data_IF_777715155291
#
_entry.id   IF_777715155291
#
_cell.length_a   1.000
_cell.length_b   1.000
_cell.length_c   1.000
_cell.angle_alpha   90.00
_cell.angle_beta   90.00
_cell.angle_gamma   90.00
#
_symmetry.space_group_name_H-M   'P 1'
#
loop_
_entity.id
_entity.type
_entity.pdbx_description
1 polymer ?
#
# COMPACT_ATOMS: atom_id res chain seq x y z
N UNK A 1 32.63 13.00 26.84
CA UNK A 1 32.56 12.85 25.87
C UNK A 1 30.88 12.18 25.24
N UNK A 2 30.64 12.91 24.66
CA UNK A 2 28.67 12.04 24.02
C UNK A 2 28.83 10.35 23.97
N UNK A 3 27.72 9.87 25.11
CA UNK A 3 27.96 8.71 24.75
C UNK A 3 27.31 7.93 23.29
N UNK A 4 27.87 7.33 22.96
CA UNK A 4 27.73 6.41 21.88
C UNK A 4 26.31 6.55 21.28
N UNK A 5 25.61 5.89 22.41
CA UNK A 5 23.72 5.78 22.70
C UNK A 5 23.41 7.40 22.35
N UNK A 6 23.88 8.23 22.73
CA UNK A 6 23.65 9.79 22.37
C UNK A 6 23.87 9.80 20.45
N UNK A 7 24.63 9.44 20.09
CA UNK A 7 25.18 9.85 19.01
C UNK A 7 24.26 8.98 17.61
N UNK A 8 24.21 7.63 18.31
CA UNK A 8 23.07 6.70 17.09
C UNK A 8 21.78 7.46 17.50
N UNK A 9 21.10 7.89 18.62
CA UNK A 9 20.00 8.19 18.90
C UNK A 9 19.76 9.95 17.94
N UNK A 10 20.68 11.02 17.77
CA UNK A 10 20.82 12.01 17.19
C UNK A 10 20.51 11.13 15.35
N UNK A 11 20.93 10.38 15.13
CA UNK A 11 21.05 10.03 13.64
C UNK A 11 19.53 8.82 13.61
N UNK A 12 18.98 8.89 14.13
CA UNK A 12 17.72 8.23 14.52
C UNK A 12 16.54 8.93 14.58
N UNK A 13 17.01 10.37 15.49
CA UNK A 13 15.70 10.94 15.70
C UNK A 13 14.35 11.31 14.89
N UNK A 14 15.21 11.76 13.66
CA UNK A 14 14.17 11.96 12.49
C UNK A 14 13.24 10.87 12.04
N UNK A 15 13.22 9.90 12.44
CA UNK A 15 12.43 8.53 11.96
C UNK A 15 11.36 8.74 12.92
N UNK A 16 10.32 9.57 12.98
CA UNK A 16 9.13 9.73 13.69
C UNK A 16 7.86 9.22 13.28
N UNK A 17 6.86 9.03 14.10
CA UNK A 17 5.69 8.68 13.43
C UNK A 17 4.91 9.93 12.61
N UNK A 18 5.21 10.84 13.38
CA UNK A 18 5.02 12.19 12.78
C UNK A 18 5.31 12.69 11.35
N UNK A 19 6.28 12.17 11.11
CA UNK A 19 6.96 12.71 9.68
C UNK A 19 6.75 11.32 8.78
N UNK A 20 6.47 10.16 9.36
CA UNK A 20 6.39 9.49 8.26
C UNK A 20 5.90 9.60 6.60
N UNK A 21 5.10 10.34 6.28
CA UNK A 21 4.18 10.75 5.82
C UNK A 21 5.53 11.75 4.71
N UNK A 22 6.43 12.18 4.80
CA UNK A 22 7.80 13.02 4.24
C UNK A 22 8.74 12.07 4.10
N UNK A 23 9.10 11.07 5.22
CA UNK A 23 9.90 9.96 4.90
C UNK A 23 9.25 9.12 3.84
N UNK A 24 8.29 8.51 3.44
CA UNK A 24 8.01 8.21 2.56
C UNK A 24 8.38 8.52 1.25
N UNK A 25 7.89 9.72 0.81
CA UNK A 25 8.09 10.52 -0.43
C UNK A 25 9.69 10.95 -0.56
N UNK A 26 10.26 11.13 0.19
CA UNK A 26 12.16 11.08 0.19
C UNK A 26 12.32 9.83 -0.57
N UNK A 27 11.68 8.44 0.30
CA UNK A 27 11.86 7.47 -0.09
C UNK A 27 11.70 6.61 -1.21
N UNK A 28 10.24 7.47 -2.18
CA UNK A 28 10.08 7.04 -3.13
C UNK A 28 10.85 7.96 -4.47
N UNK A 29 11.15 9.24 -4.18
CA UNK A 29 12.18 9.83 -4.77
C UNK A 29 13.76 8.93 -4.63
N UNK A 30 14.22 8.09 -3.64
CA UNK A 30 15.30 7.10 -3.92
C UNK A 30 15.14 6.34 -4.65
N UNK A 31 14.03 5.49 -4.86
CA UNK A 31 13.48 4.37 -6.36
C UNK A 31 13.64 4.95 -7.33
N UNK A 32 13.23 6.32 -7.07
CA UNK A 32 12.88 6.97 -8.69
C UNK A 32 14.01 7.54 -9.42
N UNK A 33 15.19 7.53 -8.09
CA UNK A 33 17.21 7.99 -8.59
C UNK A 33 16.44 9.48 -8.85
N UNK A 34 16.03 10.12 -8.12
CA UNK A 34 15.67 11.50 -8.60
C UNK A 34 17.20 12.21 -8.04
N UNK A 35 17.74 13.57 -9.28
CA UNK A 35 18.75 14.22 -8.67
C UNK A 35 18.57 15.08 -8.08
N UNK A 36 17.49 15.49 -7.50
CA UNK A 36 17.00 16.58 -6.36
C UNK A 36 17.20 15.87 -4.90
N UNK A 37 17.23 14.58 -4.91
CA UNK A 37 17.68 13.85 -3.32
C UNK A 37 18.66 14.28 -2.54
N UNK A 38 18.67 14.64 -1.44
CA UNK A 38 20.27 14.90 -0.49
C UNK A 38 20.99 13.85 -0.24
N UNK A 39 22.35 13.71 -0.48
CA UNK A 39 23.31 12.92 -0.58
C UNK A 39 23.05 12.00 1.15
N UNK A 40 22.57 12.71 2.05
CA UNK A 40 22.55 12.40 3.55
C UNK A 40 21.59 11.21 3.33
N UNK A 41 20.42 11.53 1.94
CA UNK A 41 19.22 10.33 2.61
C UNK A 41 19.36 9.26 1.44
N UNK A 42 20.46 9.42 0.42
CA UNK A 42 20.80 8.13 -0.53
C UNK A 42 22.01 7.48 0.62
N UNK A 43 22.84 7.81 1.12
CA UNK A 43 23.38 7.14 2.29
C UNK A 43 23.06 6.37 3.35
N UNK A 44 21.84 7.33 3.90
CA UNK A 44 20.79 6.45 4.87
C UNK A 44 20.59 5.13 4.30
N UNK A 45 19.40 5.53 3.05
CA UNK A 45 18.66 3.92 2.55
C UNK A 45 19.46 3.14 2.19
N UNK A 46 21.38 3.55 1.04
CA UNK A 46 22.03 2.56 1.35
C UNK A 46 22.27 1.55 2.45
N UNK A 47 22.84 2.34 3.83
CA UNK A 47 22.77 1.97 4.48
C UNK A 47 22.07 0.87 5.49
N UNK A 48 20.42 0.79 4.64
CA UNK A 48 19.54 -0.41 5.31
C UNK A 48 19.84 -1.44 4.43
N UNK A 49 20.40 -1.39 3.39
CA UNK A 49 20.53 -2.79 2.64
C UNK A 49 19.37 -3.39 2.14
N UNK A 50 17.79 -2.94 2.12
CA UNK A 50 17.09 -3.68 1.76
C UNK A 50 16.66 -3.99 0.64
N UNK A 51 15.89 -5.13 0.04
CA UNK A 51 15.75 -5.25 -1.15
C UNK A 51 14.68 -4.32 -1.44
N UNK A 52 15.26 -3.63 -2.85
CA UNK A 52 14.11 -2.96 -3.52
C UNK A 52 12.76 -4.06 -4.05
N UNK A 53 12.96 -5.15 -4.12
CA UNK A 53 11.84 -5.31 -5.27
C UNK A 53 10.85 -5.77 -3.93
N UNK A 54 11.01 -6.08 -2.51
CA UNK A 54 10.17 -6.29 -1.59
C UNK A 54 9.58 -5.40 -1.75
N UNK A 55 10.20 -3.93 -1.44
CA UNK A 55 9.71 -2.82 -1.13
C UNK A 55 9.03 -1.93 -2.08
N UNK A 56 9.06 -2.48 -3.22
CA UNK A 56 8.37 -1.62 -4.01
C UNK A 56 6.78 -2.55 -3.92
N UNK A 57 6.79 -3.66 -3.84
CA UNK A 57 5.48 -4.91 -3.33
C UNK A 57 4.70 -4.42 -2.51
N UNK A 58 5.27 -3.68 -1.13
CA UNK A 58 4.87 -3.52 -0.03
C UNK A 58 4.05 -1.74 -0.22
N UNK A 59 4.77 -1.06 -0.91
CA UNK A 59 4.58 0.50 -1.52
C UNK A 59 3.20 0.28 -2.44
N UNK A 60 3.00 -0.81 -2.96
CA UNK A 60 2.22 -0.89 -4.49
C UNK A 60 0.84 -1.01 -2.96
N UNK A 61 0.96 -1.70 -1.98
CA UNK A 61 0.01 -2.00 -1.00
C UNK A 61 -0.30 -3.14 -1.41
N UNK A 62 -1.54 -3.62 -0.51
CA UNK A 62 -2.66 -4.92 -1.22
C UNK A 62 -3.73 -4.06 -2.14
N UNK A 63 -3.84 -4.97 -3.32
CA UNK A 63 -4.49 -4.81 -4.21
C UNK A 63 -6.43 -4.23 -3.74
N UNK A 64 -6.51 -4.17 -2.86
CA UNK A 64 -7.98 -3.45 -1.93
C UNK A 64 -7.75 -2.04 -1.76
N UNK A 65 -6.49 -1.61 -1.44
CA UNK A 65 -6.27 -0.02 -0.76
C UNK A 65 -6.20 0.69 -2.37
N UNK A 66 -7.19 1.86 -2.18
CA UNK A 66 -7.58 2.86 -2.84
C UNK A 66 -6.61 3.95 -3.44
N UNK A 67 -5.46 3.41 -3.96
CA UNK A 67 -4.11 4.32 -4.43
C UNK A 67 -4.52 5.43 -5.46
N UNK A 68 -4.50 6.72 -4.34
CA UNK A 68 -4.91 7.58 -4.68
C UNK A 68 -3.91 8.25 -5.67
N UNK A 69 -2.47 7.55 -5.01
CA UNK A 69 -1.04 8.68 -5.93
C UNK A 69 -1.01 8.03 -7.27
N UNK A 70 -1.27 8.85 -8.34
CA UNK A 70 -0.85 8.16 -9.88
C UNK A 70 0.60 8.52 -9.78
N UNK A 71 1.29 7.81 -9.81
CA UNK A 71 2.68 7.83 -9.93
C UNK A 71 2.18 8.37 -12.07
N UNK A 72 3.05 9.40 -12.12
CA UNK A 72 2.79 9.78 -13.72
C UNK A 72 3.93 9.10 -14.51
N UNK A 73 4.03 7.55 -14.40
CA UNK A 73 5.16 7.19 -15.55
C UNK A 73 4.28 7.21 -16.74
N UNK A 74 4.60 8.22 -17.89
CA UNK A 74 4.05 8.21 -18.83
C UNK A 74 4.64 6.92 -19.92
N UNK A 75 3.13 6.17 -20.23
CA UNK A 75 3.07 5.67 -21.28
C UNK A 75 3.92 4.34 -21.57
N UNK A 76 3.78 3.11 -20.97
CA UNK A 76 3.61 1.94 -22.07
C UNK A 76 1.83 1.52 -22.13
N UNK A 77 1.78 1.22 -23.02
CA UNK A 77 0.47 0.98 -23.31
C UNK A 77 0.13 -0.64 -22.91
N UNK A 78 -0.03 -0.92 -21.85
CA UNK A 78 -0.43 -2.81 -21.49
C UNK A 78 -1.59 -2.45 -22.17
N UNK A 79 -1.58 -3.47 -23.23
CA UNK A 79 -2.43 -4.26 -23.89
C UNK A 79 -2.59 -5.52 -23.05
N UNK A 80 -3.66 -4.53 -21.52
CA UNK A 80 -4.53 -5.86 -21.13
C UNK A 80 -5.55 -6.33 -22.21
N UNK A 81 -5.41 -7.38 -22.78
CA UNK A 81 -6.37 -8.14 -23.39
C UNK A 81 -7.60 -8.15 -22.12
N UNK A 82 -7.69 -7.03 -21.20
CA UNK A 82 -8.97 -7.24 -20.83
C UNK A 82 -10.77 -8.32 -21.56
N UNK A 83 -10.41 -9.25 -21.52
CA UNK A 83 -11.96 -10.11 -21.55
C UNK A 83 -12.83 -8.56 -21.52
N UNK A 84 -13.41 -8.29 -22.26
CA UNK A 84 -14.72 -7.27 -22.32
C UNK A 84 -15.63 -7.37 -21.49
N UNK A 85 -15.71 -7.14 -20.15
CA UNK A 85 -16.41 -7.19 -19.02
C UNK A 85 -17.55 -7.04 -19.58
N UNK A 86 -18.78 -7.54 -19.90
CA UNK A 86 -19.98 -6.31 -20.77
C UNK A 86 -20.52 -5.84 -18.86
N UNK A 87 -21.11 -4.89 -19.15
CA UNK A 87 -21.72 -3.98 -18.74
C UNK A 87 -22.92 -4.53 -17.54
N UNK A 88 -23.45 -5.58 -18.36
CA UNK A 88 -24.32 -6.38 -17.65
C UNK A 88 -23.87 -7.35 -16.64
N UNK A 89 -22.30 -8.04 -16.70
CA UNK A 89 -21.66 -8.56 -15.88
C UNK A 89 -21.38 -7.88 -14.59
N UNK A 90 -21.59 -6.64 -14.67
CA UNK A 90 -20.55 -5.71 -13.63
C UNK A 90 -22.28 -5.61 -12.40
N UNK A 91 -23.09 -4.95 -13.22
CA UNK A 91 -24.57 -5.43 -12.57
C UNK A 91 -24.96 -6.29 -11.71
N UNK A 92 -24.90 -7.20 -12.90
CA UNK A 92 -25.29 -8.54 -12.01
C UNK A 92 -24.22 -8.65 -10.47
N UNK A 93 -22.86 -9.00 -10.65
CA UNK A 93 -21.84 -8.98 -9.56
C UNK A 93 -22.29 -8.20 -8.27
N UNK A 94 -22.70 -6.98 -8.85
CA UNK A 94 -23.42 -6.03 -7.45
C UNK A 94 -24.50 -6.52 -7.03
N UNK A 95 -25.84 -7.08 -7.89
CA UNK A 95 -26.85 -8.01 -6.76
C UNK A 95 -26.32 -9.23 -6.18
N UNK A 96 -25.28 -9.74 -6.82
CA UNK A 96 -25.12 -11.16 -6.08
C UNK A 96 -24.15 -10.64 -4.89
N UNK A 97 -23.34 -9.50 -4.54
CA UNK A 97 -22.93 -8.97 -3.38
C UNK A 97 -23.68 -8.95 -2.77
N UNK A 98 -24.92 -7.52 -3.08
CA UNK A 98 -26.33 -7.55 -2.02
C UNK A 98 -26.93 -8.55 -1.26
N UNK A 99 -27.12 -9.60 -2.52
CA UNK A 99 -27.74 -10.59 -1.88
C UNK A 99 -27.10 -11.93 -1.02
N UNK A 100 -25.57 -11.79 -1.18
CA UNK A 100 -24.76 -12.33 0.11
C UNK A 100 -24.81 -11.76 0.99
N UNK A 101 -24.55 -10.71 1.38
CA UNK A 101 -24.85 -9.58 2.78
C UNK A 101 -25.86 -9.60 3.37
N UNK A 102 -26.59 -9.65 1.87
CA UNK A 102 -28.48 -10.05 3.05
C UNK A 102 -28.60 -11.34 3.50
N UNK A 103 -28.09 -12.63 3.09
CA UNK A 103 -27.97 -13.89 3.74
C UNK A 103 -27.34 -13.66 5.16
N UNK A 104 -26.01 -13.09 4.89
CA UNK A 104 -25.15 -13.32 6.23
C UNK A 104 -25.90 -12.74 7.04
N UNK A 105 -26.08 -11.52 7.07
CA UNK A 105 -27.20 -10.72 7.91
C UNK A 105 -28.10 -11.69 8.71
N UNK A 106 -29.16 -12.14 7.98
CA UNK A 106 -30.28 -13.00 8.19
C UNK A 106 -29.92 -14.54 8.81
N UNK A 107 -29.13 -14.89 8.49
CA UNK A 107 -28.31 -16.04 9.45
C UNK A 107 -27.45 -15.19 10.91
N UNK A 108 -27.56 -14.17 10.95
CA UNK A 108 -26.81 -13.71 12.04
C UNK A 108 -27.96 -13.42 13.16
N UNK A 109 -29.20 -13.03 12.50
CA UNK A 109 -30.38 -12.34 13.06
C UNK A 109 -31.10 -13.59 13.91
N UNK A 110 -31.32 -14.72 12.52
CA UNK A 110 -32.58 -15.75 13.07
C UNK A 110 -32.10 -17.14 12.61
N UNK A 111 -30.05 -17.38 12.92
CA UNK A 111 -29.24 -18.80 12.67
C UNK A 111 -30.00 -19.51 13.93
N UNK A 112 -30.10 -18.97 14.65
CA UNK A 112 -30.02 -19.68 16.17
C UNK A 112 -31.70 -20.62 15.83
N UNK A 113 -32.77 -20.32 15.35
CA UNK A 113 -33.55 -21.18 14.98
C UNK A 113 -33.78 -21.97 14.29
N UNK A 114 -32.26 -22.57 13.04
CA UNK A 114 -31.68 -23.66 12.82
C UNK A 114 -30.58 -24.37 13.17
N UNK A 115 -30.34 -23.39 14.35
CA UNK A 115 -28.94 -24.33 14.68
C UNK A 115 -29.68 -25.29 15.95
N UNK A 116 -29.14 -26.58 15.56
CA UNK A 116 -29.01 -27.77 16.33
C UNK A 116 -28.04 -27.99 17.40
N UNK A 117 -28.63 -27.81 18.68
CA UNK A 117 -28.09 -27.48 19.97
C UNK A 117 -27.82 -28.79 20.50
#
# INVERSE_FOLDING_TARGET
>A
MSSPKNLEYKKTSFLSKSNSSFIEEMYIRYIEKDPSLPVSWENYFKTLNEDLNLITKEIEGPIWKKNKKKIISNKKKLNLETDIVNNKDIEKFKAESIKAIALIRAYRIRGHLIANL
#
